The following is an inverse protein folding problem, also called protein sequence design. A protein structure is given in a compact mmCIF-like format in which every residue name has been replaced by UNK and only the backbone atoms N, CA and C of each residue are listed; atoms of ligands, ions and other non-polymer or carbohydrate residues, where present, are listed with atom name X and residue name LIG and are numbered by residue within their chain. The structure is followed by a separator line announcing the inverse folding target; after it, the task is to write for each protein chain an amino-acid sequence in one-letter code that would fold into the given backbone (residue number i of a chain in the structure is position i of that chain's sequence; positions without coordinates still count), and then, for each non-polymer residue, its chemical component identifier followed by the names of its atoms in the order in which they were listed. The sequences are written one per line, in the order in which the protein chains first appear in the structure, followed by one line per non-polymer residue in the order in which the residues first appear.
data_IF_530704347770
#
_entry.id   IF_530704347770
#
_cell.length_a   1.000
_cell.length_b   1.000
_cell.length_c   1.000
_cell.angle_alpha   90.00
_cell.angle_beta   90.00
_cell.angle_gamma   90.00
#
_symmetry.space_group_name_H-M   'P 1'
#
loop_
_entity.id
_entity.type
_entity.pdbx_description
1 polymer ?
#
# COMPACT_ATOMS: atom_id res chain seq x y z
N UNK A 1 9.69 14.25 11.71
CA UNK A 1 8.29 13.33 11.27
C UNK A 1 8.25 13.50 9.66
N UNK A 2 8.63 12.29 8.73
CA UNK A 2 8.26 12.35 7.18
C UNK A 2 7.13 12.32 6.71
N UNK A 3 7.44 13.15 5.10
CA UNK A 3 6.19 13.45 4.58
C UNK A 3 6.21 12.43 3.60
N UNK A 4 5.08 11.20 3.55
CA UNK A 4 5.01 10.47 2.70
C UNK A 4 3.86 10.28 1.33
N UNK A 5 4.01 9.90 0.42
CA UNK A 5 2.70 9.90 -0.61
C UNK A 5 2.30 8.61 -0.60
N UNK A 6 0.83 8.53 -0.36
CA UNK A 6 -0.03 7.33 -0.81
C UNK A 6 -0.46 7.41 -2.20
N UNK A 7 -0.79 6.33 -2.75
CA UNK A 7 -0.63 5.69 -3.96
C UNK A 7 -2.15 4.59 -3.92
N UNK A 8 -2.99 5.31 -4.16
CA UNK A 8 -4.27 4.20 -3.92
C UNK A 8 -5.16 4.25 -5.17
N UNK A 9 -5.96 2.72 -5.48
CA UNK A 9 -6.47 2.89 -6.89
C UNK A 9 -8.10 3.85 -6.88
N UNK A 10 -8.15 4.48 -7.56
CA UNK A 10 -9.15 5.38 -8.16
C UNK A 10 -9.28 5.44 -10.13
N UNK A 11 -11.03 5.19 -10.12
CA UNK A 11 -11.62 5.65 -9.09
C UNK A 11 -13.13 3.85 -8.22
N UNK A 12 -12.45 3.47 -7.11
CA UNK A 12 -13.05 2.43 -6.64
C UNK A 12 -13.07 2.73 -5.02
N UNK A 13 -14.36 2.24 -4.78
CA UNK A 13 -14.71 2.36 -3.13
C UNK A 13 -13.03 1.46 -2.60
N UNK A 14 -12.97 0.16 -2.43
CA UNK A 14 -12.19 -0.41 -1.70
C UNK A 14 -10.82 0.33 -1.45
N UNK A 15 -10.28 1.35 -2.74
CA UNK A 15 -9.21 1.89 -3.11
C UNK A 15 -9.55 3.45 -2.03
N UNK A 16 -10.18 3.97 -2.27
CA UNK A 16 -10.49 4.91 -1.14
C UNK A 16 -10.30 4.55 0.36
N UNK A 17 -11.18 3.39 0.79
CA UNK A 17 -11.45 3.10 2.30
C UNK A 17 -9.82 2.81 2.60
N UNK A 18 -9.19 1.84 1.56
CA UNK A 18 -7.89 1.10 1.61
C UNK A 18 -7.04 2.47 1.98
N UNK A 19 -7.01 3.98 1.41
CA UNK A 19 -6.51 4.67 1.78
C UNK A 19 -6.61 5.14 2.95
N UNK A 20 -8.05 5.81 3.39
CA UNK A 20 -7.88 6.13 4.88
C UNK A 20 -7.15 5.29 5.67
N UNK A 21 -7.35 3.70 5.71
CA UNK A 21 -7.13 3.41 6.79
C UNK A 21 -5.63 2.93 7.07
N UNK A 22 -4.77 3.21 5.32
CA UNK A 22 -3.31 3.13 5.67
C UNK A 22 -2.69 4.73 6.21
N UNK A 23 -3.87 5.23 5.73
CA UNK A 23 -3.33 6.69 6.38
C UNK A 23 -3.25 6.91 7.75
N UNK A 24 -3.87 6.66 8.73
CA UNK A 24 -3.87 5.75 9.80
C UNK A 24 -2.89 4.89 10.39
N UNK A 25 -2.64 4.20 9.82
CA UNK A 25 -1.85 3.13 10.14
C UNK A 25 -0.37 3.95 9.80
N UNK A 26 -0.37 4.67 9.09
CA UNK A 26 1.15 4.96 8.61
C UNK A 26 1.55 6.19 9.76
N UNK A 27 0.56 6.80 10.16
CA UNK A 27 0.95 7.59 11.11
C UNK A 27 0.77 7.18 12.59
N UNK A 28 0.11 6.32 12.68
CA UNK A 28 0.48 5.66 14.46
C UNK A 28 1.49 4.78 13.91
N UNK A 29 1.98 3.80 13.22
CA UNK A 29 2.92 3.17 13.40
C UNK A 29 4.23 3.74 12.97
N UNK A 30 4.21 4.45 11.47
CA UNK A 30 5.79 4.65 11.23
C UNK A 30 5.93 6.11 11.36
N UNK A 31 5.34 6.65 12.11
CA UNK A 31 5.38 8.47 12.47
C UNK A 31 5.26 9.11 11.21
N UNK A 32 4.96 8.76 9.81
CA UNK A 32 4.68 9.05 8.42
C UNK A 32 3.30 9.85 8.64
N UNK A 33 4.02 11.44 8.10
CA UNK A 33 2.69 12.32 7.76
C UNK A 33 2.04 12.50 6.60
N UNK A 34 1.12 11.55 6.38
CA UNK A 34 0.86 11.49 4.81
C UNK A 34 0.53 13.13 4.22
N UNK A 35 1.49 13.32 3.19
CA UNK A 35 1.78 14.86 2.45
C UNK A 35 0.84 14.73 1.32
N UNK A 36 0.73 13.57 0.60
CA UNK A 36 0.30 14.12 -0.54
C UNK A 36 -0.82 12.17 -0.58
N UNK A 37 -1.58 12.78 -1.39
CA UNK A 37 -2.48 11.29 -2.14
C UNK A 37 -2.47 11.43 -3.37
N UNK A 38 -2.48 10.25 -4.26
CA UNK A 38 -1.64 10.01 -5.49
C UNK A 38 -2.76 8.88 -5.88
N UNK A 39 -3.66 9.04 -6.86
CA UNK A 39 -4.45 8.40 -7.14
C UNK A 39 -4.23 7.84 -8.70
N UNK A 40 -4.40 6.57 -8.82
CA UNK A 40 -3.61 5.52 -9.69
C UNK A 40 -4.78 5.00 -10.19
N UNK A 41 -4.68 4.73 -11.48
CA UNK A 41 -5.60 3.31 -11.90
C UNK A 41 -4.77 2.20 -13.67
N UNK A 42 -5.31 1.76 -13.52
CA UNK A 42 -4.76 0.15 -14.51
C UNK A 42 -4.49 0.74 -16.09
N UNK A 43 -4.87 2.21 -16.35
CA UNK A 43 -4.22 2.80 -17.35
C UNK A 43 -2.56 2.96 -17.51
N UNK A 44 -1.91 2.77 -16.39
CA UNK A 44 -0.77 2.94 -16.72
C UNK A 44 0.32 1.99 -15.90
N UNK A 45 -0.49 0.70 -16.41
CA UNK A 45 -0.02 -0.61 -16.00
C UNK A 45 1.12 -1.03 -16.47
N UNK A 46 1.16 -0.50 -17.92
CA UNK A 46 2.25 -0.99 -18.95
C UNK A 46 3.75 -0.11 -18.40
N UNK A 47 3.53 1.01 -17.32
CA UNK A 47 4.95 1.97 -17.70
C UNK A 47 4.56 2.00 -15.78
N UNK A 48 4.28 1.31 -14.92
CA UNK A 48 4.36 1.51 -13.90
C UNK A 48 5.51 1.25 -12.57
N UNK A 49 6.02 -0.21 -13.14
CA UNK A 49 7.37 -0.53 -12.94
C UNK A 49 8.34 0.47 -13.22
N UNK A 50 8.54 1.10 -14.30
CA UNK A 50 9.11 2.30 -14.68
C UNK A 50 9.43 3.37 -14.03
N UNK A 51 8.32 3.96 -13.62
CA UNK A 51 7.63 5.16 -12.51
C UNK A 51 8.41 5.29 -11.41
N UNK A 52 8.87 6.87 -11.30
CA UNK A 52 9.51 7.16 -9.81
C UNK A 52 9.20 7.36 -9.51
N UNK A 53 8.74 6.77 -7.89
CA UNK A 53 7.44 6.76 -6.96
C UNK A 53 8.33 8.14 -6.18
N UNK A 54 7.27 8.95 -5.54
CA UNK A 54 7.71 9.72 -4.42
C UNK A 54 8.10 9.17 -3.21
N UNK A 55 9.54 9.13 -2.38
CA UNK A 55 9.59 8.16 -1.02
C UNK A 55 9.56 9.53 0.15
N UNK A 56 8.87 8.91 1.07
CA UNK A 56 8.05 7.50 1.68
C UNK A 56 7.30 7.11 1.29
N UNK A 57 7.06 6.01 0.60
CA UNK A 57 5.68 5.54 -0.39
C UNK A 57 4.60 4.64 -0.05
N UNK A 58 3.96 4.44 -0.17
CA UNK A 58 2.97 3.98 0.69
C UNK A 58 1.81 4.06 -0.92
N UNK A 59 1.34 2.21 -1.25
CA UNK A 59 0.18 1.86 -2.07
C UNK A 59 -0.36 1.11 -1.37
N UNK A 60 -1.69 1.38 -2.09
CA UNK A 60 -2.78 0.34 -1.44
C UNK A 60 -3.94 0.08 -2.63
N UNK A 61 -4.53 -1.27 -2.40
CA UNK A 61 -5.15 -1.65 -3.40
C UNK A 61 -4.67 -1.53 -5.39
N UNK A 62 -3.28 -1.32 -5.29
CA UNK A 62 -2.82 -1.40 -6.55
C UNK A 62 -1.85 -2.20 -6.72
N UNK A 63 -1.13 -2.23 -8.08
CA UNK A 63 0.02 -3.54 -8.22
C UNK A 63 1.44 -3.22 -7.69
N UNK A 64 1.78 -3.77 -7.19
CA UNK A 64 3.03 -3.98 -6.64
C UNK A 64 4.34 -2.90 -7.22
N UNK A 65 4.73 -2.54 -6.25
CA UNK A 65 6.32 -1.45 -7.15
C UNK A 65 7.69 -2.14 -5.99
N UNK A 66 8.45 -2.23 -6.82
CA UNK A 66 9.97 -2.55 -6.07
C UNK A 66 10.27 -1.53 -5.07
N UNK A 67 9.87 -0.37 -5.20
CA UNK A 67 9.77 0.71 -4.77
C UNK A 67 9.40 1.42 -3.15
N UNK A 68 8.07 0.16 -3.56
CA UNK A 68 7.52 0.63 -2.10
C UNK A 68 8.20 0.39 -0.63
N UNK A 69 7.60 1.82 0.25
CA UNK A 69 8.18 1.17 1.66
C UNK A 69 7.14 0.82 2.23
N UNK A 70 5.81 0.78 1.91
CA UNK A 70 4.82 0.54 2.35
C UNK A 70 3.57 -0.28 1.34
N UNK A 71 2.88 -1.22 1.33
CA UNK A 71 2.06 -1.96 -0.10
C UNK A 71 0.81 -2.76 0.60
N UNK A 72 -0.12 -3.10 0.09
CA UNK A 72 -1.10 -3.66 0.55
C UNK A 72 -2.32 -3.90 -0.83
N UNK A 73 -2.56 -5.19 -1.05
CA UNK A 73 -3.39 -5.39 -2.57
C UNK A 73 -3.70 -6.73 -2.47
N UNK A 74 -4.81 -7.29 -2.89
CA UNK A 74 -5.42 -8.36 -2.72
C UNK A 74 -5.49 -9.27 -3.72
N UNK A 75 -5.19 -8.18 -5.45
CA UNK A 75 -5.46 -8.70 -6.62
C UNK A 75 -4.17 -10.10 -6.91
N UNK A 76 -4.76 -10.94 -7.56
CA UNK A 76 -4.09 -11.75 -7.93
C UNK A 76 -3.04 -11.90 -9.04
N UNK A 77 -3.03 -10.77 -9.57
CA UNK A 77 -2.46 -10.09 -10.80
C UNK A 77 -1.89 -8.81 -10.75
N UNK A 78 -1.45 -8.67 -9.45
CA UNK A 78 -0.76 -7.43 -8.92
C UNK A 78 0.50 -7.59 -9.13
N UNK A 79 1.28 -8.97 -9.22
CA UNK A 79 2.75 -9.07 -10.17
C UNK A 79 2.67 -8.88 -11.63
N UNK A 80 3.23 -7.61 -11.86
CA UNK A 80 3.26 -7.57 -13.86
C UNK A 80 4.37 -8.17 -13.96
N UNK A 81 5.92 -8.54 -13.50
CA UNK A 81 6.58 -9.35 -14.01
C UNK A 81 7.09 -10.40 -12.74
N UNK A 82 8.16 -11.40 -13.21
CA UNK A 82 8.84 -11.90 -12.47
C UNK A 82 9.85 -11.55 -11.78
N UNK A 83 10.67 -10.57 -12.31
CA UNK A 83 11.51 -9.75 -11.23
C UNK A 83 10.97 -8.89 -10.20
N UNK A 84 9.42 -8.42 -10.50
CA UNK A 84 8.99 -8.06 -9.34
C UNK A 84 7.79 -8.88 -8.08
N UNK A 85 7.65 -9.90 -9.22
CA UNK A 85 7.37 -11.10 -7.85
C UNK A 85 8.54 -11.43 -6.56
N UNK A 86 9.81 -12.17 -7.43
CA UNK A 86 11.16 -12.33 -6.60
C UNK A 86 11.50 -11.16 -5.69
N UNK A 87 11.52 -9.71 -6.28
CA UNK A 87 11.64 -8.55 -5.14
C UNK A 87 10.64 -8.70 -4.15
N UNK A 88 9.35 -8.97 -4.28
CA UNK A 88 8.71 -8.77 -2.99
C UNK A 88 8.60 -10.14 -2.18
N UNK A 89 8.65 -11.28 -2.77
CA UNK A 89 9.37 -12.83 -1.98
C UNK A 89 10.64 -12.34 -1.33
N UNK A 90 11.45 -11.29 -1.41
CA UNK A 90 12.95 -11.68 -1.00
C UNK A 90 12.35 -9.92 0.25
N UNK A 91 11.38 -9.54 0.17
CA UNK A 91 10.79 -8.83 1.24
C UNK A 91 10.06 -8.65 2.29
N UNK A 92 9.11 -9.53 1.79
CA UNK A 92 7.65 -9.79 2.63
C UNK A 92 8.24 -9.67 4.20
N UNK A 93 9.39 -10.82 4.35
CA UNK A 93 9.37 -10.74 6.17
C UNK A 93 9.99 -9.72 6.43
N UNK A 94 10.45 -8.54 6.08
CA UNK A 94 10.98 -7.81 6.42
C UNK A 94 10.50 -6.14 6.48
N UNK A 95 9.48 -6.20 5.95
CA UNK A 95 8.99 -4.57 5.01
C UNK A 95 7.11 -4.62 5.41
N UNK A 96 6.93 -3.87 5.28
CA UNK A 96 5.12 -3.74 5.73
C UNK A 96 4.85 -3.92 4.44
N UNK A 97 4.63 -5.25 3.85
CA UNK A 97 4.41 -5.56 2.55
C UNK A 97 2.87 -6.70 2.65
N UNK A 98 1.65 -6.11 2.41
CA UNK A 98 0.55 -6.99 2.97
C UNK A 98 0.06 -7.74 2.08
N UNK A 99 -0.01 -8.97 1.39
CA UNK A 99 -0.33 -9.30 -0.02
C UNK A 99 -1.63 -10.68 0.86
N UNK A 100 -2.98 -10.43 0.05
CA UNK A 100 -3.51 -11.79 0.37
C UNK A 100 -4.73 -12.23 -0.88
N UNK A 101 -4.19 -12.88 -1.68
CA UNK A 101 -5.41 -13.03 -2.55
C UNK A 101 -6.67 -13.47 -2.50
N UNK A 102 -6.68 -13.96 -1.41
CA UNK A 102 -7.81 -14.56 -0.35
C UNK A 102 -8.73 -13.61 -0.22
N UNK A 103 -8.18 -12.63 0.38
CA UNK A 103 -9.03 -11.87 0.94
C UNK A 103 -10.37 -10.62 0.37
N UNK A 104 -11.17 -10.24 0.93
CA UNK A 104 -12.51 -10.05 -0.08
C UNK A 104 -12.02 -8.86 -0.52
N UNK A 105 -11.39 -7.42 -0.06
CA UNK A 105 -10.69 -6.48 -0.55
C UNK A 105 -9.93 -6.14 0.79
N UNK A 106 -9.19 -5.00 -0.17
CA UNK A 106 -8.08 -4.26 0.51
C UNK A 106 -7.95 -3.70 1.65
N UNK A 107 -9.50 -3.15 1.88
CA UNK A 107 -9.53 -2.74 3.16
C UNK A 107 -9.75 -3.34 4.04
N UNK A 108 -10.21 -4.83 4.20
CA UNK A 108 -10.11 -6.04 4.98
C UNK A 108 -8.82 -6.54 5.35
N UNK A 109 -8.11 -6.38 4.21
CA UNK A 109 -6.56 -6.84 4.52
C UNK A 109 -6.30 -5.69 5.68
N UNK A 110 -6.34 -4.59 5.36
CA UNK A 110 -5.33 -3.41 6.28
C UNK A 110 -6.35 -3.44 7.65
N UNK A 111 -7.68 -3.68 7.71
CA UNK A 111 -8.60 -3.72 9.33
C UNK A 111 -8.03 -4.07 10.53
N UNK A 112 -6.74 -5.35 9.87
CA UNK A 112 -6.92 -6.21 11.41
C UNK A 112 -5.63 -4.61 11.85
N UNK A 113 -4.24 -4.35 11.21
CA UNK A 113 -3.15 -3.58 11.13
C UNK A 113 -3.05 -2.39 11.87
N UNK A 114 -4.24 -2.05 11.73
CA UNK A 114 -5.26 -0.54 11.86
C UNK A 114 -5.90 -0.85 13.14
N UNK A 115 -6.14 -1.63 13.33
CA UNK A 115 -7.04 -1.18 14.94
C UNK A 115 -6.40 -2.16 15.85
N UNK A 116 -4.99 -2.78 15.67
CA UNK A 116 -3.90 -2.92 16.26
C UNK A 116 -3.16 -1.82 16.63
N UNK A 117 -2.93 -0.82 15.87
CA UNK A 117 -2.37 0.18 15.93
C UNK A 117 -3.17 1.08 16.93
N UNK A 118 -4.37 1.64 16.60
CA UNK A 118 -5.11 2.69 17.43
C UNK A 118 -5.58 1.70 18.81
N UNK A 119 -5.49 0.92 19.15
CA UNK A 119 -5.71 -0.15 20.43
C UNK A 119 -4.32 0.44 21.08
N UNK A 120 -3.34 0.60 20.76
CA UNK A 120 -1.93 0.70 21.23
C UNK A 120 -1.67 2.23 21.66
N UNK A 121 -2.89 3.13 21.08
CA UNK A 121 -2.12 4.67 21.15
C UNK A 121 -2.45 5.38 22.90
N UNK A 122 -1.63 5.54 23.21
CA UNK A 122 -2.11 6.50 24.77
C UNK A 122 -3.28 7.19 24.82
N UNK A 123 -3.92 6.98 25.58
CA UNK A 123 -4.87 7.85 25.53
C UNK A 123 -4.54 9.11 26.27
#
# INVERSE_FOLDING_TARGET
MQAATLYFHYPCFDGLVSAALAWEFLEQRKGWNVGELFPVNYTVRNTWLASELKHPCAIVDFLYHPSADFWADHHSTTMLTKEAEADYERRQSTQCLLFDDRAASCASLLFRPVAQALARKPH
#
